data_IF_343921865551
#
_entry.id   IF_343921865551
#
_cell.length_a   1.000
_cell.length_b   1.000
_cell.length_c   1.000
_cell.angle_alpha   90.00
_cell.angle_beta   90.00
_cell.angle_gamma   90.00
#
_symmetry.space_group_name_H-M   'P 1'
#
loop_
_entity.id
_entity.type
_entity.pdbx_description
1 polymer ?
#
# COMPACT_ATOMS: atom_id res chain seq x y z
N UNK A 1 43.71 -32.04 -33.61
CA UNK A 1 42.59 -31.60 -33.89
C UNK A 1 41.72 -31.68 -32.44
N UNK A 2 41.99 -32.27 -31.14
CA UNK A 2 40.96 -31.67 -29.94
C UNK A 2 41.74 -30.42 -29.29
N UNK A 3 42.68 -30.57 -28.94
CA UNK A 3 43.48 -29.18 -28.96
C UNK A 3 42.77 -27.95 -29.71
N UNK A 4 42.51 -27.61 -30.88
CA UNK A 4 42.25 -26.85 -32.04
C UNK A 4 40.49 -26.91 -31.26
N UNK A 5 39.86 -27.77 -31.23
CA UNK A 5 38.73 -27.56 -30.54
C UNK A 5 38.29 -27.23 -29.36
N UNK A 6 39.23 -27.15 -28.32
CA UNK A 6 39.07 -26.65 -26.88
C UNK A 6 39.48 -25.42 -27.24
N UNK A 7 40.45 -24.54 -27.65
CA UNK A 7 40.17 -23.61 -27.85
C UNK A 7 39.60 -22.84 -28.76
N UNK A 8 39.02 -23.05 -29.71
CA UNK A 8 37.74 -22.63 -29.72
C UNK A 8 36.49 -22.64 -29.40
N UNK A 9 36.02 -23.78 -28.75
CA UNK A 9 34.94 -23.67 -27.50
C UNK A 9 35.66 -22.72 -26.52
N UNK A 10 36.93 -22.06 -25.91
CA UNK A 10 36.81 -21.05 -24.86
C UNK A 10 36.61 -20.12 -25.75
N UNK A 11 37.41 -19.97 -27.01
CA UNK A 11 36.97 -18.50 -27.49
C UNK A 11 35.95 -18.02 -27.96
N UNK A 12 34.74 -19.13 -27.90
CA UNK A 12 33.30 -18.71 -28.47
C UNK A 12 32.91 -18.44 -27.01
N UNK A 13 33.13 -19.30 -26.01
CA UNK A 13 32.80 -18.64 -24.38
C UNK A 13 33.01 -18.04 -23.84
N UNK A 14 34.20 -17.30 -24.20
CA UNK A 14 34.76 -15.85 -24.24
C UNK A 14 33.80 -14.58 -24.73
N UNK A 15 33.52 -15.08 -25.88
CA UNK A 15 32.93 -14.18 -26.54
C UNK A 15 31.37 -13.98 -26.21
N UNK A 16 30.76 -14.97 -25.84
CA UNK A 16 29.47 -14.58 -24.79
C UNK A 16 29.57 -14.21 -23.69
N UNK A 17 30.07 -14.14 -22.72
CA UNK A 17 30.46 -13.37 -21.99
C UNK A 17 30.78 -11.95 -22.08
N UNK A 18 30.89 -11.45 -22.84
CA UNK A 18 31.58 -10.23 -23.84
C UNK A 18 30.23 -9.82 -23.86
N UNK A 19 29.61 -10.11 -24.74
CA UNK A 19 28.58 -9.72 -25.29
C UNK A 19 27.26 -10.15 -24.01
N UNK A 20 27.39 -10.68 -23.51
CA UNK A 20 26.34 -10.72 -22.12
C UNK A 20 26.66 -9.50 -21.19
N UNK A 21 28.03 -9.20 -21.00
CA UNK A 21 28.50 -7.64 -20.46
C UNK A 21 27.96 -6.40 -21.03
N UNK A 22 28.35 -6.81 -22.43
CA UNK A 22 27.99 -5.57 -23.62
C UNK A 22 26.08 -5.30 -23.22
N UNK A 23 25.02 -6.46 -23.30
CA UNK A 23 23.63 -6.41 -23.27
C UNK A 23 23.49 -5.80 -21.99
N UNK A 24 23.92 -6.40 -21.07
CA UNK A 24 23.62 -5.64 -19.63
C UNK A 24 24.12 -4.03 -19.42
N UNK A 25 25.34 -3.82 -19.65
CA UNK A 25 25.54 -2.14 -19.92
C UNK A 25 24.22 -1.18 -20.79
N UNK A 26 23.96 -2.20 -21.69
CA UNK A 26 22.91 -1.66 -22.67
C UNK A 26 21.79 -1.11 -22.25
N UNK A 27 21.11 -2.39 -21.13
CA UNK A 27 20.24 -2.03 -20.36
C UNK A 27 20.48 -1.84 -19.07
N UNK A 28 21.11 -1.36 -18.74
CA UNK A 28 21.53 -0.15 -17.25
C UNK A 28 21.32 1.05 -18.43
N UNK A 29 22.27 1.50 -19.60
CA UNK A 29 22.58 2.60 -20.22
C UNK A 29 20.81 2.67 -20.79
N UNK A 30 20.37 2.42 -21.30
CA UNK A 30 18.95 2.00 -21.88
C UNK A 30 18.57 3.16 -20.31
N UNK A 31 17.78 4.54 -20.86
CA UNK A 31 16.94 5.30 -20.13
C UNK A 31 15.72 5.08 -20.78
N UNK A 32 15.53 3.43 -20.26
CA UNK A 32 13.89 3.19 -19.77
C UNK A 32 13.70 4.47 -19.38
N UNK A 33 12.96 4.97 -20.09
CA UNK A 33 11.64 6.03 -18.75
C UNK A 33 11.92 4.93 -17.68
N UNK A 34 12.44 5.85 -16.97
CA UNK A 34 11.88 5.38 -15.74
C UNK A 34 10.44 6.73 -15.95
N UNK A 35 9.30 5.77 -15.37
CA UNK A 35 7.97 6.66 -15.50
C UNK A 35 8.65 7.23 -14.13
N UNK A 36 9.23 8.50 -14.34
CA UNK A 36 8.81 9.33 -13.64
C UNK A 36 7.77 10.01 -13.76
N UNK A 37 6.91 9.63 -12.78
CA UNK A 37 5.46 9.76 -12.66
C UNK A 37 5.65 11.41 -12.28
N UNK A 38 5.90 11.94 -13.25
CA UNK A 38 5.80 13.46 -12.74
C UNK A 38 4.24 13.80 -12.64
N UNK A 39 3.78 14.28 -11.96
CA UNK A 39 2.26 14.28 -11.57
C UNK A 39 1.12 13.32 -11.36
N UNK A 40 1.02 12.49 -10.30
CA UNK A 40 0.11 11.87 -10.43
C UNK A 40 -1.09 13.14 -10.31
N UNK A 41 -1.47 13.84 -11.30
CA UNK A 41 -3.00 14.59 -11.04
C UNK A 41 -4.09 13.61 -11.05
N UNK A 42 -3.97 13.53 -10.13
CA UNK A 42 -5.08 12.65 -9.43
C UNK A 42 -5.97 13.69 -8.51
N UNK A 43 -6.97 14.47 -9.67
CA UNK A 43 -8.16 14.93 -9.01
C UNK A 43 -8.85 13.80 -9.55
N UNK A 44 -10.15 13.72 -8.68
CA UNK A 44 -11.23 13.17 -9.60
C UNK A 44 -11.98 14.48 -10.34
N UNK A 45 -12.43 14.21 -11.27
CA UNK A 45 -12.80 14.57 -12.50
C UNK A 45 -13.42 16.17 -12.11
N UNK A 46 -13.17 17.30 -13.34
CA UNK A 46 -13.47 18.42 -12.37
C UNK A 46 -15.46 18.09 -12.30
N UNK A 47 -15.99 17.37 -12.76
CA UNK A 47 -17.35 17.49 -12.87
C UNK A 47 -17.62 16.10 -11.58
N UNK A 48 -16.81 15.66 -10.85
CA UNK A 48 -17.50 14.65 -9.87
C UNK A 48 -18.45 14.89 -9.16
N UNK A 49 -19.17 14.81 -8.90
CA UNK A 49 -20.62 14.69 -7.89
C UNK A 49 -20.41 13.70 -6.91
N UNK A 50 -20.25 13.82 -5.39
CA UNK A 50 -20.24 12.73 -4.60
C UNK A 50 -21.41 12.08 -4.53
N UNK A 51 -21.61 10.79 -4.73
CA UNK A 51 -23.73 9.92 -4.60
C UNK A 51 -24.10 10.37 -3.13
N UNK A 52 -24.89 11.12 -3.79
CA UNK A 52 -26.18 10.39 -2.13
C UNK A 52 -26.14 9.31 -1.60
N UNK A 53 -24.81 8.96 -1.12
CA UNK A 53 -25.06 7.40 -0.53
C UNK A 53 -24.39 7.58 1.29
N UNK A 54 -24.87 7.09 2.05
CA UNK A 54 -24.45 6.40 3.22
C UNK A 54 -23.44 5.31 3.06
N UNK A 55 -23.13 4.88 2.43
CA UNK A 55 -21.79 4.01 2.24
C UNK A 55 -21.76 4.07 0.52
N UNK A 56 -20.28 4.13 0.27
CA UNK A 56 -19.42 4.51 -0.51
C UNK A 56 -18.44 3.21 -0.48
N UNK A 57 -18.37 1.98 -1.56
CA UNK A 57 -17.26 1.05 -1.68
C UNK A 57 -16.37 1.70 -2.71
N UNK A 58 -14.85 1.61 -2.00
CA UNK A 58 -13.83 1.65 -3.53
C UNK A 58 -13.38 0.82 -3.79
N UNK A 59 -13.44 0.24 -5.00
CA UNK A 59 -12.55 -1.26 -5.39
C UNK A 59 -11.38 -0.73 -5.77
N UNK A 60 -10.56 -1.71 -5.90
CA UNK A 60 -8.97 -1.42 -6.74
C UNK A 60 -8.60 -2.62 -7.67
N UNK A 61 -8.30 -2.11 -8.68
CA UNK A 61 -7.98 -3.38 -9.58
C UNK A 61 -6.78 -4.55 -9.03
N UNK A 62 -6.19 -3.55 -8.70
CA UNK A 62 -4.84 -4.98 -7.81
C UNK A 62 -4.25 -3.48 -6.37
N UNK A 63 -3.54 -4.30 -5.67
CA UNK A 63 -3.19 -3.44 -4.95
C UNK A 63 -1.71 -2.91 -4.69
N UNK A 64 -1.14 -3.36 -5.73
CA UNK A 64 -0.15 -2.65 -6.26
C UNK A 64 0.09 -1.14 -7.07
N UNK A 65 -1.16 -0.69 -7.35
CA UNK A 65 -1.51 0.71 -7.54
C UNK A 65 -1.49 1.58 -6.82
N UNK A 66 -1.05 3.06 -6.79
CA UNK A 66 -0.92 3.86 -6.06
C UNK A 66 -2.25 4.76 -6.32
N UNK A 67 -2.50 5.11 -7.22
CA UNK A 67 -3.79 5.89 -7.09
C UNK A 67 -5.37 5.49 -6.71
N UNK A 68 -5.35 4.48 -6.34
CA UNK A 68 -6.27 4.54 -6.21
C UNK A 68 -6.39 4.91 -4.34
N UNK A 69 -5.00 4.77 -3.75
CA UNK A 69 -5.10 5.79 -2.35
C UNK A 69 -4.99 7.31 -2.74
N UNK A 70 -5.00 8.02 -3.26
CA UNK A 70 -4.90 8.76 -3.49
C UNK A 70 -6.27 9.23 -3.62
N UNK A 71 -7.14 8.82 -4.47
CA UNK A 71 -8.43 9.06 -4.75
C UNK A 71 -9.21 8.81 -3.26
N UNK A 72 -9.20 7.63 -2.33
CA UNK A 72 -9.80 7.52 -1.74
C UNK A 72 -9.11 8.69 -0.45
N UNK A 73 -7.91 9.24 -0.53
CA UNK A 73 -8.15 10.26 0.66
C UNK A 73 -8.56 11.44 0.04
N UNK A 74 -8.82 11.76 -0.89
CA UNK A 74 -9.28 12.53 -1.97
C UNK A 74 -11.14 12.80 -1.50
N UNK A 75 -11.85 11.61 -1.33
CA UNK A 75 -13.16 11.19 -1.31
C UNK A 75 -13.37 11.26 0.00
N UNK A 76 -12.19 10.69 1.11
CA UNK A 76 -12.75 10.84 2.21
C UNK A 76 -12.51 12.90 2.70
N UNK A 77 -11.59 13.36 2.61
CA UNK A 77 -11.51 15.07 2.49
C UNK A 77 -13.08 15.40 2.09
N UNK A 78 -13.35 15.46 1.16
CA UNK A 78 -14.85 15.83 0.29
C UNK A 78 -15.40 15.16 0.70
N UNK A 79 -16.01 14.29 1.31
CA UNK A 79 -17.63 13.53 2.02
C UNK A 79 -16.85 14.32 3.64
N UNK A 80 -15.97 14.09 4.26
CA UNK A 80 -15.76 15.03 5.23
C UNK A 80 -16.34 16.53 5.59
N UNK A 81 -15.83 17.56 4.42
CA UNK A 81 -15.83 18.89 4.11
C UNK A 81 -17.87 19.35 3.85
N UNK A 82 -18.35 17.90 3.27
CA UNK A 82 -19.86 18.13 2.94
C UNK A 82 -20.92 17.77 3.28
N UNK A 83 -20.20 16.54 4.81
CA UNK A 83 -21.19 16.13 5.28
C UNK A 83 -20.82 16.36 6.95
N UNK A 84 -19.62 16.75 7.38
CA UNK A 84 -18.92 17.14 8.57
C UNK A 84 -18.73 16.06 9.33
N UNK A 85 -18.87 14.76 9.21
CA UNK A 85 -17.94 13.18 9.70
C UNK A 85 -17.86 12.62 8.19
N UNK A 86 -16.87 11.70 8.11
CA UNK A 86 -16.84 10.43 7.77
C UNK A 86 -15.90 9.20 8.59
N UNK A 87 -16.36 7.69 8.45
CA UNK A 87 -15.20 6.25 8.83
C UNK A 87 -14.96 5.96 7.50
N UNK A 88 -13.69 5.34 7.36
CA UNK A 88 -12.82 4.86 7.09
C UNK A 88 -12.82 3.20 6.90
N UNK A 89 -13.13 2.56 6.43
CA UNK A 89 -13.47 1.17 6.20
C UNK A 89 -12.54 0.44 5.16
N UNK A 90 -11.01 -0.21 5.98
CA UNK A 90 -10.38 -1.04 5.06
C UNK A 90 -10.47 -2.12 5.14
N UNK A 91 -10.33 -3.10 4.16
CA UNK A 91 -10.07 -4.52 3.72
C UNK A 91 -9.17 -4.72 4.70
N UNK A 92 -9.03 -5.15 5.58
CA UNK A 92 -7.88 -5.59 7.01
C UNK A 92 -8.54 -5.86 7.93
N UNK A 93 -8.07 -6.67 8.80
CA UNK A 93 -7.98 -7.56 10.41
C UNK A 93 -9.14 -6.55 11.10
N UNK A 94 -10.32 -7.21 11.27
CA UNK A 94 -11.09 -6.45 12.15
C UNK A 94 -10.86 -6.04 13.95
N UNK A 95 -9.66 -7.04 14.26
CA UNK A 95 -9.32 -6.96 15.47
C UNK A 95 -8.50 -5.71 15.05
N UNK A 96 -7.38 -5.88 14.31
CA UNK A 96 -6.53 -5.20 13.92
C UNK A 96 -6.93 -3.21 13.69
N UNK A 97 -8.16 -2.98 13.33
CA UNK A 97 -8.48 -2.02 12.67
C UNK A 97 -9.70 -1.18 14.26
N UNK A 98 -9.83 -2.49 15.18
CA UNK A 98 -10.46 -2.26 16.59
C UNK A 98 -9.49 -1.34 17.44
N UNK A 99 -8.07 -2.14 17.13
CA UNK A 99 -7.04 -1.48 18.09
C UNK A 99 -6.21 0.35 17.44
N UNK A 100 -6.55 0.14 16.16
CA UNK A 100 -6.35 1.26 15.61
C UNK A 100 -7.31 2.65 15.95
N UNK A 101 -8.23 2.11 16.02
CA UNK A 101 -9.30 2.88 16.00
C UNK A 101 -9.52 3.33 17.87
N UNK A 102 -8.94 2.17 18.21
CA UNK A 102 -8.81 2.47 20.46
C UNK A 102 -8.06 3.47 20.56
N UNK A 103 -6.53 3.57 20.01
CA UNK A 103 -5.69 3.98 20.21
C UNK A 103 -5.45 5.53 19.73
N UNK A 104 -6.34 5.47 18.50
CA UNK A 104 -6.13 6.74 16.89
C UNK A 104 -4.58 6.86 16.62
N UNK A 105 -4.08 5.72 16.74
CA UNK A 105 -3.15 5.38 16.09
C UNK A 105 -2.58 3.87 15.29
N UNK A 106 -2.08 4.23 13.79
CA UNK A 106 -1.77 2.68 13.14
C UNK A 106 -0.24 2.20 13.26
N UNK A 107 0.68 2.77 14.10
CA UNK A 107 2.01 2.98 14.65
C UNK A 107 2.52 2.37 15.81
N UNK A 108 2.88 1.82 16.30
CA UNK A 108 2.97 0.79 17.75
C UNK A 108 4.75 1.49 17.78
N UNK A 109 4.65 2.46 18.09
CA UNK A 109 5.77 3.48 19.02
C UNK A 109 6.44 2.57 19.92
N UNK A 110 6.16 1.50 20.23
CA UNK A 110 7.26 0.37 21.12
C UNK A 110 7.60 -0.68 20.56
N UNK A 111 6.70 -1.11 19.49
CA UNK A 111 7.03 -1.95 18.79
C UNK A 111 8.18 -1.60 17.68
N UNK A 112 8.12 -0.28 17.27
CA UNK A 112 8.96 0.43 16.04
C UNK A 112 7.88 -0.44 14.68
N UNK A 113 6.59 -0.70 14.94
CA UNK A 113 6.08 -1.64 13.23
C UNK A 113 4.74 -0.28 13.44
N UNK A 114 4.15 -0.66 12.21
CA UNK A 114 2.74 -0.28 11.90
C UNK A 114 2.03 -1.23 12.75
N UNK A 115 0.84 -1.05 13.18
CA UNK A 115 0.03 -1.71 13.72
C UNK A 115 -0.88 -2.96 12.15
N UNK A 116 -0.95 -4.27 12.36
CA UNK A 116 -1.76 -4.67 11.75
C UNK A 116 -2.65 -4.32 10.58
N UNK A 117 -1.08 -4.49 9.04
CA UNK A 117 -1.57 -3.99 8.39
C UNK A 117 -1.27 -5.58 7.26
N UNK A 118 -1.74 -6.12 6.30
CA UNK A 118 -1.52 -6.99 5.81
C UNK A 118 0.09 -6.55 4.66
N UNK A 119 1.05 -7.16 4.50
CA UNK A 119 2.12 -6.89 3.66
C UNK A 119 1.84 -6.06 2.02
N UNK A 120 0.73 -6.26 1.79
CA UNK A 120 0.73 -5.48 0.68
C UNK A 120 -0.10 -4.42 1.10
N UNK A 121 0.08 -4.09 2.10
CA UNK A 121 -0.42 -2.25 2.30
C UNK A 121 0.95 -1.68 2.87
N UNK A 122 2.03 -2.25 3.29
CA UNK A 122 3.40 -1.72 3.53
C UNK A 122 3.84 -1.05 2.58
N UNK A 123 3.21 0.10 2.28
CA UNK A 123 3.90 1.36 1.38
C UNK A 123 3.78 2.41 1.85
N UNK A 124 4.32 3.59 0.93
CA UNK A 124 4.22 4.71 1.62
C UNK A 124 2.80 5.80 1.07
N UNK A 125 1.96 5.04 0.37
CA UNK A 125 1.14 5.38 -0.28
C UNK A 125 -0.15 5.51 1.33
N UNK A 126 -0.37 3.55 1.33
CA UNK A 126 -0.97 3.83 2.96
C UNK A 126 -0.70 4.85 3.80
N UNK A 127 0.91 4.64 3.93
CA UNK A 127 0.98 5.59 5.27
C UNK A 127 0.46 7.06 4.79
N UNK A 128 0.54 7.42 3.98
CA UNK A 128 0.00 8.99 3.35
C UNK A 128 -1.36 9.11 4.28
N UNK A 129 -2.17 7.68 3.43
CA UNK A 129 -3.91 7.44 3.87
C UNK A 129 -3.83 7.69 5.40
N UNK A 130 -3.55 6.63 6.43
CA UNK A 130 -3.48 6.70 7.73
C UNK A 130 -2.90 7.77 8.17
N UNK A 131 -2.04 8.48 7.97
CA UNK A 131 -0.99 9.84 8.46
C UNK A 131 -2.32 10.65 8.62
N UNK A 132 -3.46 10.89 7.03
CA UNK A 132 -4.12 12.06 6.84
C UNK A 132 -5.18 11.17 7.92
N UNK A 133 -6.27 10.38 8.01
CA UNK A 133 -7.01 9.39 8.71
C UNK A 133 -6.56 9.92 10.32
N UNK A 134 -5.23 9.78 10.48
CA UNK A 134 -4.94 10.12 11.97
C UNK A 134 -5.04 11.86 12.28
N UNK A 135 -4.39 12.53 11.22
CA UNK A 135 -4.61 13.72 11.69
C UNK A 135 -5.97 14.65 11.38
N UNK A 136 -7.03 13.70 10.63
CA UNK A 136 -7.85 14.26 11.06
C UNK A 136 -8.91 13.53 11.80
N UNK A 137 -8.31 12.90 12.78
CA UNK A 137 -9.61 11.84 13.73
C UNK A 137 -10.37 11.00 13.31
N UNK A 138 -10.39 10.52 11.80
CA UNK A 138 -11.07 10.00 11.29
C UNK A 138 -11.40 8.28 11.94
N UNK A 139 -12.43 8.24 12.30
CA UNK A 139 -12.69 6.38 13.09
C UNK A 139 -12.03 5.51 11.52
N UNK A 140 -11.73 4.56 11.83
CA UNK A 140 -10.78 3.40 11.07
C UNK A 140 -11.80 2.25 11.30
N UNK A 141 -12.07 1.01 10.63
CA UNK A 141 -12.40 -0.08 10.99
C UNK A 141 -11.66 -1.33 9.94
N UNK A 142 -11.35 -2.07 10.47
CA UNK A 142 -11.33 -3.20 9.38
C UNK A 142 -12.55 -4.29 9.04
N UNK A 143 -12.38 -4.79 8.25
CA UNK A 143 -13.85 -5.77 7.83
C UNK A 143 -13.12 -7.17 7.22
N UNK A 144 -11.97 -7.87 7.41
CA UNK A 144 -11.62 -8.81 7.22
C UNK A 144 -11.51 -9.43 8.38
N UNK A 145 -11.58 -11.04 8.43
CA UNK A 145 -11.53 -12.07 9.20
C UNK A 145 -11.06 -13.17 9.18
N UNK A 146 -10.02 -13.01 8.53
CA UNK A 146 -8.82 -14.05 7.83
C UNK A 146 -8.17 -14.35 10.00
N UNK A 147 -8.34 -13.62 10.48
CA UNK A 147 -7.86 -14.00 11.61
C UNK A 147 -8.75 -13.45 12.80
N UNK A 148 -8.76 -13.91 14.04
CA UNK A 148 -9.71 -13.57 15.40
C UNK A 148 -8.78 -13.87 16.17
N UNK A 149 -7.49 -13.54 16.51
CA UNK A 149 -6.55 -13.33 17.07
C UNK A 149 -7.04 -11.88 18.09
N UNK A 150 -6.34 -11.08 16.99
CA UNK A 150 -6.91 -9.59 17.73
C UNK A 150 -7.82 -9.12 18.15
N UNK A 151 -9.05 -9.24 17.71
CA UNK A 151 -10.18 -8.95 18.30
C UNK A 151 -10.68 -10.09 19.76
N UNK A 152 -9.70 -11.24 19.75
CA UNK A 152 -10.30 -11.46 21.22
C UNK A 152 -9.18 -11.41 21.89
N UNK A 153 -7.91 -10.27 22.26
CA UNK A 153 -7.33 -9.01 22.42
C UNK A 153 -7.93 -7.97 23.25
N UNK A 154 -8.69 -7.41 22.07
CA UNK A 154 -9.24 -6.31 22.06
C UNK A 154 -10.94 -6.76 23.02
N UNK A 155 -10.83 -7.48 22.85
CA UNK A 155 -12.24 -7.78 23.84
C UNK A 155 -11.70 -8.06 25.52
N UNK A 156 -10.96 -8.81 25.33
CA UNK A 156 -10.23 -9.31 26.90
C UNK A 156 -9.52 -8.32 27.58
N UNK A 157 -9.20 -6.95 26.99
CA UNK A 157 -8.52 -5.60 27.56
C UNK A 157 -9.90 -5.10 28.01
N UNK A 158 -10.81 -4.93 27.21
CA UNK A 158 -11.90 -4.19 27.29
C UNK A 158 -12.85 -5.08 28.85
N UNK A 159 -12.77 -6.18 29.03
CA UNK A 159 -13.18 -7.17 30.26
C UNK A 159 -12.49 -6.21 31.23
N UNK A 160 -10.84 -6.86 31.26
CA UNK A 160 -10.25 -6.57 32.55
C UNK A 160 -9.95 -5.02 32.55
N UNK A 161 -10.00 -3.73 32.05
CA UNK A 161 -10.71 -2.48 32.19
C UNK A 161 -11.76 -2.35 33.20
N UNK A 162 -12.85 -3.23 32.88
CA UNK A 162 -14.19 -2.88 33.52
C UNK A 162 -14.28 -3.84 34.46
N UNK A 163 -13.52 -4.99 35.00
CA UNK A 163 -13.44 -5.98 36.24
C UNK A 163 -12.63 -6.81 36.22
#
# INVERSE_FOLDING_TARGET
>A
MKKTREKSILVILLATVILIIILFFIVLNLNLASTDYEYRQLALPDNFSMPDARVIAIGTATHGNAEPYDITIEMLQKMKEERGSVAFVLEELTGDGARINQIHSYYDDEQERPLGFYNVYNNSEMNRLLSWVKSEDVNLYGIDIQSIYQTVEVIKNFLNEKG
#
